data_IF_693523003332
#
_entry.id   IF_693523003332
#
_cell.length_a   1.000
_cell.length_b   1.000
_cell.length_c   1.000
_cell.angle_alpha   90.00
_cell.angle_beta   90.00
_cell.angle_gamma   90.00
#
_symmetry.space_group_name_H-M   'P 1'
#
loop_
_entity.id
_entity.type
_entity.pdbx_description
1 polymer ?
#
# COMPACT_ATOMS: atom_id res chain seq x y z
N UNK A 1 0.41 -8.76 1.98
CA UNK A 1 1.03 -7.56 0.97
C UNK A 1 2.24 -7.33 1.40
N UNK A 2 3.19 -6.87 0.72
CA UNK A 2 4.32 -6.65 0.35
C UNK A 2 4.60 -5.70 0.61
N UNK A 3 5.96 -5.01 1.38
CA UNK A 3 6.43 -3.97 1.57
C UNK A 3 7.85 -3.63 1.59
N UNK A 4 8.80 -2.97 1.26
CA UNK A 4 10.25 -2.65 1.38
C UNK A 4 10.59 -2.29 2.56
N UNK A 5 11.48 -2.93 3.27
CA UNK A 5 11.90 -2.48 5.01
C UNK A 5 13.09 -1.53 4.46
N UNK A 6 13.79 -1.49 3.47
CA UNK A 6 15.40 -1.22 3.25
C UNK A 6 14.85 0.27 2.46
N UNK A 7 16.07 1.16 2.33
CA UNK A 7 15.47 2.44 1.20
C UNK A 7 15.70 1.81 -0.20
N UNK A 8 14.85 2.35 -0.86
CA UNK A 8 14.88 2.32 -2.35
C UNK A 8 14.40 3.46 -2.99
N UNK A 9 15.09 4.27 -3.58
CA UNK A 9 14.13 5.19 -4.46
C UNK A 9 13.48 5.17 -5.69
N UNK A 10 12.30 5.94 -6.03
CA UNK A 10 11.18 5.81 -7.43
C UNK A 10 11.38 6.92 -7.17
N UNK A 11 11.19 7.61 -8.60
CA UNK A 11 11.48 9.04 -8.56
C UNK A 11 11.35 10.00 -7.85
N UNK A 12 12.71 10.15 -7.40
CA UNK A 12 13.36 10.87 -6.34
C UNK A 12 12.69 10.44 -5.01
N UNK A 13 11.74 9.70 -4.65
CA UNK A 13 10.83 9.03 -3.41
C UNK A 13 11.60 8.10 -3.04
N UNK A 14 11.82 8.41 -1.48
CA UNK A 14 12.25 6.90 -0.72
C UNK A 14 10.76 6.07 -0.57
N UNK A 15 10.59 4.88 -1.03
CA UNK A 15 9.47 3.70 -0.68
C UNK A 15 9.63 2.99 0.39
N UNK A 16 10.26 2.77 0.96
CA UNK A 16 10.93 2.54 2.44
C UNK A 16 9.18 2.35 3.44
N UNK A 17 8.90 1.24 3.53
CA UNK A 17 7.95 0.75 4.53
C UNK A 17 8.10 -0.58 5.33
N UNK A 18 8.47 -0.49 6.60
CA UNK A 18 8.66 -1.49 7.38
C UNK A 18 7.64 -1.96 8.03
N UNK A 19 7.46 -2.93 8.69
CA UNK A 19 6.51 -3.02 9.88
C UNK A 19 6.64 -2.63 11.19
N UNK A 20 7.74 -2.14 11.60
CA UNK A 20 8.10 -1.19 12.67
C UNK A 20 7.31 0.42 11.85
N UNK A 21 7.45 0.82 10.88
CA UNK A 21 6.91 1.87 10.57
C UNK A 21 5.90 2.14 10.80
N UNK A 22 4.80 0.77 10.28
CA UNK A 22 3.43 0.95 10.39
C UNK A 22 2.75 1.26 12.55
N UNK A 23 3.51 0.24 13.19
CA UNK A 23 3.66 0.55 14.56
C UNK A 23 3.57 1.79 14.73
N UNK A 24 4.27 2.49 14.71
CA UNK A 24 4.63 3.75 15.24
C UNK A 24 3.50 5.06 14.35
N UNK A 25 2.92 4.81 13.21
CA UNK A 25 1.97 5.50 12.56
C UNK A 25 0.93 5.90 13.49
N UNK A 26 0.25 6.15 13.60
CA UNK A 26 -0.82 6.99 14.40
C UNK A 26 -1.96 5.98 14.49
N UNK A 27 -2.02 5.64 15.78
CA UNK A 27 -3.00 4.10 15.70
C UNK A 27 -2.74 2.95 15.41
N UNK A 28 -1.31 2.55 15.05
CA UNK A 28 -0.93 1.52 14.26
C UNK A 28 -1.60 1.34 12.46
N UNK A 29 -2.17 2.38 12.16
CA UNK A 29 -2.73 2.58 10.93
C UNK A 29 -2.31 2.99 9.62
N UNK A 30 -1.92 2.26 8.39
CA UNK A 30 -1.58 2.90 7.21
C UNK A 30 -2.63 3.00 6.01
N UNK A 31 -2.63 3.59 5.23
CA UNK A 31 -3.29 3.25 3.76
C UNK A 31 -2.24 2.84 2.92
N UNK A 32 -2.56 1.91 2.33
CA UNK A 32 -2.07 0.85 1.50
C UNK A 32 -1.67 0.99 0.49
N UNK A 33 -1.18 2.23 -0.06
CA UNK A 33 -1.02 3.13 -1.06
C UNK A 33 0.09 2.56 -2.13
N UNK A 34 0.40 2.74 -3.98
CA UNK A 34 1.55 2.44 -4.68
C UNK A 34 1.11 1.36 -5.15
N UNK A 35 -0.01 0.60 -5.33
CA UNK A 35 -0.61 -1.04 -5.83
C UNK A 35 -0.89 -0.49 -7.29
N UNK A 36 0.11 -0.70 -8.46
CA UNK A 36 -0.22 -0.60 -9.42
C UNK A 36 -0.75 -1.81 -10.68
N UNK A 37 -0.93 -3.07 -9.93
CA UNK A 37 -1.40 -4.35 -10.65
C UNK A 37 -2.65 -4.46 -10.62
N UNK A 38 -3.33 -5.27 -11.63
CA UNK A 38 -4.37 -4.79 -11.60
C UNK A 38 -5.41 -5.95 -11.12
N UNK A 39 -4.45 -6.97 -10.99
CA UNK A 39 -5.26 -7.87 -9.99
C UNK A 39 -5.26 -8.13 -8.48
N UNK A 40 -3.60 -7.16 -7.87
CA UNK A 40 -3.94 -7.26 -6.61
C UNK A 40 -4.95 -6.10 -6.35
N UNK A 41 -4.87 -4.95 -7.31
CA UNK A 41 -6.16 -3.66 -6.75
C UNK A 41 -7.44 -4.42 -6.80
N UNK A 42 -7.56 -5.37 -7.78
CA UNK A 42 -8.76 -6.36 -7.84
C UNK A 42 -8.75 -6.57 -6.50
N UNK A 43 -7.98 -7.44 -5.88
CA UNK A 43 -8.38 -8.14 -4.79
C UNK A 43 -8.70 -7.36 -3.35
N UNK A 44 -7.65 -5.74 -3.18
CA UNK A 44 -8.17 -4.75 -2.31
C UNK A 44 -9.59 -4.37 -2.13
N UNK A 45 -9.89 -4.09 -3.83
CA UNK A 45 -11.23 -3.35 -4.05
C UNK A 45 -12.58 -3.83 -3.55
N UNK A 46 -12.16 -5.21 -3.99
CA UNK A 46 -13.62 -6.55 -4.02
C UNK A 46 -13.17 -7.24 -3.13
N UNK A 47 -12.36 -7.95 -3.00
CA UNK A 47 -12.58 -9.02 -1.84
C UNK A 47 -12.07 -8.41 -0.32
N UNK A 48 -10.82 -8.02 -0.07
CA UNK A 48 -10.68 -7.32 1.07
C UNK A 48 -11.78 -6.73 2.18
N UNK A 49 -12.49 -6.79 3.42
CA UNK A 49 -13.77 -7.01 4.11
C UNK A 49 -12.58 -6.27 5.31
N UNK A 50 -13.39 -5.40 5.95
CA UNK A 50 -13.20 -4.86 7.43
C UNK A 50 -12.82 -5.96 8.24
N UNK A 51 -11.82 -6.42 9.16
CA UNK A 51 -11.71 -7.30 10.35
C UNK A 51 -10.30 -7.95 9.36
N UNK A 52 -10.43 -8.34 8.06
CA UNK A 52 -9.59 -9.48 7.34
C UNK A 52 -7.82 -9.22 7.98
N UNK A 53 -7.46 -10.48 8.22
CA UNK A 53 -5.80 -10.43 8.53
C UNK A 53 -5.50 -10.65 6.97
N UNK A 54 -4.39 -10.04 7.79
CA UNK A 54 -2.89 -10.26 6.31
C UNK A 54 -1.63 -10.39 6.81
N UNK A 55 -1.02 -11.13 5.93
CA UNK A 55 0.26 -11.02 6.39
C UNK A 55 1.29 -10.02 5.48
N UNK A 56 2.13 -9.44 6.97
CA UNK A 56 3.14 -8.31 6.60
C UNK A 56 4.33 -9.05 5.60
N UNK A 57 4.27 -8.82 4.40
CA UNK A 57 6.04 -9.35 4.22
C UNK A 57 6.85 -8.21 3.02
N UNK A 58 8.41 -8.52 4.12
CA UNK A 58 9.29 -7.79 3.78
C UNK A 58 9.87 -8.34 2.73
N UNK A 59 9.75 -7.31 2.04
CA UNK A 59 10.59 -7.95 -0.02
C UNK A 59 11.51 -6.98 -0.58
N UNK A 60 12.27 -7.24 -1.37
CA UNK A 60 13.66 -6.46 -1.42
C UNK A 60 14.47 -6.31 -0.72
N UNK A 61 15.20 -6.83 0.17
CA UNK A 61 15.44 -6.61 1.20
C UNK A 61 16.26 -7.73 1.49
N UNK A 62 17.43 -7.54 2.61
CA UNK A 62 18.83 -8.95 2.87
C UNK A 62 18.05 -10.31 3.22
N UNK A 63 17.08 -9.86 4.40
CA UNK A 63 15.99 -10.58 4.55
C UNK A 63 14.54 -10.96 4.17
N UNK A 64 14.20 -11.44 3.61
CA UNK A 64 13.23 -11.03 2.84
C UNK A 64 12.06 -12.83 3.86
N UNK A 65 10.92 -11.97 4.05
CA UNK A 65 9.49 -12.96 4.64
C UNK A 65 8.64 -12.20 5.38
N UNK A 66 7.59 -13.01 5.90
CA UNK A 66 6.75 -12.39 7.14
C UNK A 66 7.22 -12.01 8.27
N UNK A 67 7.22 -10.57 8.12
CA UNK A 67 7.31 -9.58 9.34
C UNK A 67 6.25 -9.74 10.15
N UNK A 68 5.13 -10.07 9.98
CA UNK A 68 3.98 -9.90 10.85
C UNK A 68 2.63 -9.89 10.05
N UNK A 69 1.76 -9.56 11.13
CA UNK A 69 0.32 -9.74 10.34
C UNK A 69 0.07 -7.83 10.64
N UNK A 70 -1.41 -7.46 9.78
CA UNK A 70 -2.32 -6.44 9.95
C UNK A 70 -3.52 -6.95 9.63
N UNK A 71 -4.24 -6.30 10.22
CA UNK A 71 -5.98 -6.56 9.91
C UNK A 71 -6.52 -5.05 8.72
N UNK A 72 -7.40 -5.19 8.04
CA UNK A 72 -8.01 -4.34 7.10
C UNK A 72 -8.89 -3.71 8.34
N UNK A 73 -8.15 -2.19 8.39
CA UNK A 73 -9.23 -1.16 9.01
C UNK A 73 -10.11 -0.70 8.00
N UNK A 74 -10.09 -0.68 6.77
CA UNK A 74 -10.94 0.28 5.53
C UNK A 74 -10.75 -0.43 4.53
N UNK A 75 -11.86 -0.68 4.02
CA UNK A 75 -12.48 -1.60 3.00
C UNK A 75 -11.80 -0.77 1.77
N UNK A 76 -11.77 -1.27 0.53
CA UNK A 76 -11.23 -0.85 -0.84
C UNK A 76 -11.56 0.77 -0.91
N UNK A 77 -10.93 1.76 -1.61
CA UNK A 77 -11.45 3.05 -1.52
C UNK A 77 -10.15 3.44 -2.65
N UNK A 78 -10.71 4.59 -3.44
CA UNK A 78 -9.45 5.48 -4.45
C UNK A 78 -8.09 5.50 -3.86
N UNK A 79 -7.40 5.14 -4.81
CA UNK A 79 -6.06 5.46 -3.90
C UNK A 79 -5.54 7.38 -4.81
N UNK A 80 -5.86 7.94 -3.70
CA UNK A 80 -5.21 9.52 -4.24
C UNK A 80 -3.98 9.68 -4.02
N UNK A 81 -2.76 9.17 -4.28
CA UNK A 81 -1.57 8.99 -4.48
C UNK A 81 -1.53 9.47 -6.08
N UNK A 82 -2.51 8.19 -6.75
CA UNK A 82 -2.45 8.41 -8.30
C UNK A 82 -2.53 9.49 -8.35
N UNK A 83 -3.70 10.84 -7.76
CA UNK A 83 -3.61 11.47 -8.74
C UNK A 83 -2.46 12.80 -8.54
N UNK A 84 -1.51 12.70 -7.72
CA UNK A 84 -0.55 13.63 -7.18
C UNK A 84 0.81 13.36 -8.09
N UNK A 85 0.91 14.17 -8.93
CA UNK A 85 1.82 14.25 -9.59
C UNK A 85 3.45 14.32 -9.45
N UNK A 86 3.86 14.81 -7.83
CA UNK A 86 4.74 14.76 -7.05
C UNK A 86 5.31 12.95 -6.70
N UNK A 87 3.97 12.12 -7.01
CA UNK A 87 4.38 10.88 -5.93
C UNK A 87 4.93 9.82 -7.04
N UNK A 88 5.94 8.99 -6.33
CA UNK A 88 6.49 7.65 -7.45
C UNK A 88 5.33 7.37 -7.79
N UNK A 89 3.91 6.73 -7.26
CA UNK A 89 2.78 6.16 -8.43
C UNK A 89 2.07 6.78 -8.68
N UNK A 90 2.28 8.18 -9.31
CA UNK A 90 1.37 8.88 -10.18
C UNK A 90 0.97 8.37 -11.65
N UNK A 91 -0.56 8.29 -11.76
CA UNK A 91 -0.98 7.92 -13.07
C UNK A 91 -1.65 8.94 -13.49
N UNK A 92 -1.18 9.38 -14.61
CA UNK A 92 -1.72 10.64 -15.38
C UNK A 92 -3.75 10.21 -16.38
N UNK A 93 -3.20 9.26 -16.11
CA UNK A 93 -4.59 8.38 -16.88
C UNK A 93 -5.88 8.01 -15.55
N UNK A 94 -5.51 8.28 -14.65
CA UNK A 94 -6.66 8.13 -13.23
C UNK A 94 -6.82 9.64 -12.96
N UNK A 95 -8.21 9.09 -12.13
CA UNK A 95 -8.71 10.95 -12.20
C UNK A 95 -9.65 10.47 -10.68
N UNK A 96 -9.98 11.90 -10.21
CA UNK A 96 -11.45 11.71 -8.93
C UNK A 96 -12.58 10.69 -9.23
N UNK A 97 -12.93 11.28 -10.64
CA UNK A 97 -14.20 11.32 -11.32
C UNK A 97 -14.10 9.47 -11.73
N UNK A 98 -13.04 9.22 -12.12
CA UNK A 98 -12.51 8.14 -12.78
C UNK A 98 -11.87 7.19 -12.13
N UNK A 99 -10.83 6.83 -10.58
CA UNK A 99 -10.28 6.00 -10.64
C UNK A 99 -9.93 4.78 -10.89
N UNK A 100 -8.09 4.52 -11.29
CA UNK A 100 -8.23 3.64 -11.70
C UNK A 100 -7.71 2.42 -10.46
N UNK A 101 -7.03 2.97 -9.82
CA UNK A 101 -6.31 2.47 -8.52
C UNK A 101 -7.01 2.56 -6.95
N UNK A 102 -7.04 1.26 -6.28
CA UNK A 102 -7.61 1.44 -5.32
C UNK A 102 -6.43 1.21 -4.35
N UNK A 103 -6.71 1.35 -2.93
CA UNK A 103 -6.20 0.98 -1.27
C UNK A 103 -6.87 0.75 -0.10
N UNK A 104 -6.34 -0.06 0.70
CA UNK A 104 -7.30 -0.20 1.66
C UNK A 104 -6.33 0.55 3.01
N UNK A 105 -6.84 0.36 3.90
CA UNK A 105 -6.34 0.77 5.09
C UNK A 105 -5.72 -0.30 6.12
N UNK A 106 -4.98 -0.55 6.35
CA UNK A 106 -4.15 -1.72 7.48
C UNK A 106 -3.69 -0.97 8.77
#
# INVERSE_FOLDING_TARGET
>A
MKAEPETRIVKDVDVKFSIDDLQQMKGSISPWDGVRNFEARNIMRDQMKLGDKVLFYHSNCKEPGIAGTAVIVREGYPDHTAFDSTHPYYDPKSSKESPKWYMVDV
#
